data_IF_926185914658
#
_entry.id   IF_926185914658
#
_cell.length_a   1.000
_cell.length_b   1.000
_cell.length_c   1.000
_cell.angle_alpha   90.00
_cell.angle_beta   90.00
_cell.angle_gamma   90.00
#
_symmetry.space_group_name_H-M   'P 1'
#
loop_
_entity.id
_entity.type
_entity.pdbx_description
1 polymer ?
#
# COMPACT_ATOMS: atom_id res chain seq x y z
N UNK A 1 -2.88 -3.06 7.31
CA UNK A 1 -2.69 -4.09 8.01
C UNK A 1 -1.49 -3.63 9.15
N UNK A 2 -1.26 -2.25 9.02
CA UNK A 2 -0.24 -1.68 10.55
C UNK A 2 -0.53 -1.85 11.73
N UNK A 3 -1.99 -1.69 11.94
CA UNK A 3 -2.44 -1.46 13.21
C UNK A 3 -2.00 -2.33 14.17
N UNK A 4 -2.41 -3.33 13.88
CA UNK A 4 -2.80 -4.22 14.88
C UNK A 4 -0.57 -5.39 15.26
N UNK A 5 0.28 -5.08 14.05
CA UNK A 5 1.60 -5.47 14.48
C UNK A 5 2.23 -4.66 15.54
N UNK A 6 1.71 -3.34 15.54
CA UNK A 6 2.37 -2.72 16.75
C UNK A 6 2.01 -2.84 18.12
N UNK A 7 0.70 -3.12 18.69
CA UNK A 7 0.89 -3.45 19.88
C UNK A 7 1.40 -4.94 20.07
N UNK A 8 1.35 -5.67 19.05
CA UNK A 8 2.13 -7.56 19.29
C UNK A 8 3.40 -7.26 19.53
N UNK A 9 4.11 -5.94 18.60
CA UNK A 9 5.76 -5.87 19.11
C UNK A 9 6.09 -5.43 20.18
N UNK A 10 5.14 -4.31 20.74
CA UNK A 10 4.77 -3.47 22.36
C UNK A 10 5.45 -4.79 22.95
N UNK A 11 3.94 -5.44 23.09
CA UNK A 11 3.90 -6.78 24.23
C UNK A 11 5.04 -7.58 24.04
N UNK A 12 5.40 -7.86 23.54
CA UNK A 12 6.73 -8.81 23.00
C UNK A 12 7.80 -8.23 23.73
N UNK A 13 7.87 -6.88 23.61
CA UNK A 13 8.96 -5.94 23.61
C UNK A 13 9.12 -6.18 25.31
N UNK A 14 7.94 -5.77 26.05
CA UNK A 14 7.66 -5.19 27.26
C UNK A 14 7.77 -6.85 27.93
N UNK A 15 8.09 -7.86 27.16
CA UNK A 15 7.84 -9.08 27.88
C UNK A 15 8.87 -9.68 28.21
N UNK A 16 10.08 -9.60 26.99
CA UNK A 16 11.20 -9.52 26.95
C UNK A 16 11.76 -8.69 27.99
N UNK A 17 11.49 -7.50 27.96
CA UNK A 17 12.22 -6.32 29.29
C UNK A 17 11.68 -6.97 30.57
N UNK A 18 10.69 -7.39 30.99
CA UNK A 18 10.25 -7.72 31.51
C UNK A 18 10.80 -8.88 32.44
N UNK A 19 11.50 -9.99 31.75
CA UNK A 19 12.06 -10.94 31.97
C UNK A 19 13.82 -10.76 32.34
N UNK A 20 13.99 -9.61 31.34
CA UNK A 20 15.54 -9.31 31.75
C UNK A 20 15.84 -8.43 32.87
N UNK A 21 14.51 -7.68 33.86
CA UNK A 21 14.65 -7.30 34.65
C UNK A 21 14.42 -8.54 36.03
N UNK A 22 13.37 -9.44 36.10
CA UNK A 22 13.09 -10.55 36.43
C UNK A 22 13.43 -11.76 36.32
N UNK A 23 14.72 -12.06 36.90
CA UNK A 23 15.32 -14.01 36.18
C UNK A 23 14.49 -14.71 37.10
N UNK A 24 14.05 -14.35 38.01
CA UNK A 24 13.32 -15.32 38.69
C UNK A 24 12.19 -16.07 37.81
N UNK A 25 11.59 -14.86 36.79
CA UNK A 25 10.44 -15.74 35.74
C UNK A 25 11.38 -16.60 35.09
N UNK A 26 12.31 -16.27 34.97
CA UNK A 26 13.05 -17.63 33.92
C UNK A 26 13.19 -18.84 34.57
N UNK A 27 13.57 -19.41 35.76
CA UNK A 27 13.25 -20.26 36.50
C UNK A 27 12.08 -21.22 36.50
N UNK A 28 10.84 -20.95 35.93
CA UNK A 28 9.55 -21.46 35.99
C UNK A 28 9.78 -22.11 34.11
N UNK A 29 10.85 -21.63 33.40
CA UNK A 29 11.03 -22.20 32.39
C UNK A 29 12.06 -23.09 32.68
N UNK A 30 11.79 -24.61 32.79
CA UNK A 30 12.45 -25.57 33.53
C UNK A 30 14.06 -26.01 32.44
N UNK A 31 14.18 -25.22 31.81
CA UNK A 31 15.57 -25.49 30.87
C UNK A 31 16.30 -24.75 30.72
N UNK A 32 17.12 -24.20 32.02
CA UNK A 32 18.09 -22.95 31.83
C UNK A 32 18.89 -23.01 30.65
N UNK A 33 19.46 -23.63 29.72
CA UNK A 33 19.75 -23.95 28.40
C UNK A 33 19.37 -22.71 27.79
N UNK A 34 18.06 -22.60 27.06
CA UNK A 34 17.11 -22.12 26.33
C UNK A 34 17.28 -20.95 26.86
N UNK A 35 16.80 -20.77 27.74
CA UNK A 35 16.39 -19.48 28.56
C UNK A 35 17.57 -18.25 29.07
N UNK A 36 18.65 -18.99 29.22
CA UNK A 36 20.08 -17.62 28.80
C UNK A 36 20.86 -17.54 27.72
N UNK A 37 20.15 -18.43 26.38
CA UNK A 37 20.70 -17.73 25.15
C UNK A 37 19.69 -16.95 24.40
N UNK A 38 18.31 -16.91 25.35
CA UNK A 38 17.47 -15.80 24.64
C UNK A 38 17.74 -14.53 25.32
N UNK A 39 18.26 -14.36 26.44
CA UNK A 39 18.31 -12.75 26.89
C UNK A 39 20.07 -12.21 26.46
N UNK A 40 20.25 -12.78 26.52
CA UNK A 40 22.03 -12.67 25.58
C UNK A 40 21.96 -11.99 24.17
N UNK A 41 22.92 -11.40 23.85
CA UNK A 41 23.19 -10.97 22.65
C UNK A 41 23.73 -11.62 22.33
N UNK A 42 23.49 -11.48 20.73
CA UNK A 42 24.32 -12.47 19.50
C UNK A 42 25.54 -12.74 19.64
N UNK A 43 26.68 -13.08 20.19
CA UNK A 43 27.81 -13.19 19.81
C UNK A 43 28.39 -13.44 18.34
N UNK A 44 27.55 -13.98 17.73
CA UNK A 44 28.13 -14.15 16.15
C UNK A 44 27.79 -13.02 15.03
N UNK A 45 26.92 -12.48 15.35
CA UNK A 45 25.92 -11.58 14.42
C UNK A 45 25.38 -12.17 13.04
N UNK A 46 25.44 -13.73 13.35
CA UNK A 46 24.69 -14.48 12.39
C UNK A 46 23.12 -14.50 12.27
N UNK A 47 22.57 -14.03 13.43
CA UNK A 47 21.20 -13.40 13.22
C UNK A 47 20.89 -12.41 13.04
N UNK A 48 21.64 -11.40 13.99
CA UNK A 48 21.02 -9.87 12.68
C UNK A 48 21.10 -9.66 11.60
N UNK A 49 22.05 -10.29 10.68
CA UNK A 49 22.10 -10.63 9.43
C UNK A 49 21.31 -10.98 8.50
N UNK A 50 20.84 -12.52 8.79
CA UNK A 50 19.66 -13.15 8.25
C UNK A 50 18.62 -12.62 8.53
N UNK A 51 18.25 -11.53 9.42
CA UNK A 51 17.08 -10.85 9.80
C UNK A 51 16.97 -9.53 8.80
N UNK A 52 17.78 -9.07 8.41
CA UNK A 52 18.32 -7.75 7.45
C UNK A 52 18.25 -8.45 6.18
N UNK A 53 18.99 -9.62 5.47
CA UNK A 53 18.88 -10.56 4.47
C UNK A 53 17.12 -10.89 4.11
N UNK A 54 16.56 -11.49 4.87
CA UNK A 54 14.88 -11.35 5.14
C UNK A 54 14.28 -10.18 4.93
N UNK A 55 14.47 -9.06 5.42
CA UNK A 55 13.35 -7.81 5.61
C UNK A 55 13.91 -7.59 4.03
N UNK A 56 15.36 -7.41 3.63
CA UNK A 56 15.34 -7.27 2.36
C UNK A 56 14.89 -8.00 1.02
N UNK A 57 14.85 -9.35 1.17
CA UNK A 57 14.05 -9.87 -0.03
C UNK A 57 12.85 -9.81 0.19
N UNK A 58 12.66 -9.85 1.21
CA UNK A 58 10.75 -9.28 1.56
C UNK A 58 10.16 -7.84 0.96
N UNK A 59 11.08 -6.68 1.20
CA UNK A 59 11.07 -5.80 0.25
C UNK A 59 11.54 -5.67 -1.10
N UNK A 60 12.43 -6.45 -1.64
CA UNK A 60 12.76 -7.00 -2.85
C UNK A 60 11.34 -7.19 -3.59
N UNK A 61 10.58 -8.12 -3.19
CA UNK A 61 9.52 -8.76 -3.74
C UNK A 61 8.47 -8.31 -3.30
N UNK A 62 8.34 -7.21 -2.10
CA UNK A 62 7.35 -6.68 -2.49
C UNK A 62 7.14 -5.23 -3.07
N UNK A 63 8.42 -4.76 -3.90
CA UNK A 63 8.91 -3.67 -4.44
C UNK A 63 8.36 -3.25 -5.89
N UNK A 64 7.11 -3.92 -5.99
CA UNK A 64 6.41 -3.58 -7.58
C UNK A 64 5.53 -2.23 -7.49
N UNK A 65 6.01 -1.11 -6.93
CA UNK A 65 5.90 0.05 -6.72
C UNK A 65 5.27 0.74 -8.19
N UNK A 66 4.27 1.04 -8.50
CA UNK A 66 4.15 2.00 -9.73
C UNK A 66 4.61 3.23 -9.61
N UNK A 67 6.12 3.40 -9.38
CA UNK A 67 6.70 4.72 -9.82
C UNK A 67 7.91 4.72 -10.46
N UNK A 68 8.15 5.91 -11.21
CA UNK A 68 8.96 6.29 -11.93
C UNK A 68 10.40 5.72 -11.83
N UNK A 69 10.95 4.53 -13.17
CA UNK A 69 12.03 3.78 -12.80
C UNK A 69 13.05 4.23 -12.34
N UNK A 70 13.56 5.96 -12.09
CA UNK A 70 14.74 6.48 -11.39
C UNK A 70 14.24 6.80 -10.10
N UNK A 71 13.39 6.91 -9.91
CA UNK A 71 12.75 6.63 -8.29
C UNK A 71 12.82 5.40 -7.62
N UNK A 72 12.40 4.44 -8.54
CA UNK A 72 12.66 2.95 -7.76
C UNK A 72 13.85 2.38 -7.44
N UNK A 73 15.23 3.37 -8.84
CA UNK A 73 17.04 2.47 -8.25
C UNK A 73 16.89 3.57 -7.39
N UNK A 74 16.94 5.37 -6.56
CA UNK A 74 17.22 5.23 -5.49
C UNK A 74 16.17 4.68 -4.28
N UNK A 75 15.20 4.29 -4.09
CA UNK A 75 14.09 3.72 -3.23
C UNK A 75 15.39 2.02 -2.96
N UNK A 76 15.39 1.51 -4.19
CA UNK A 76 15.72 0.30 -4.03
C UNK A 76 17.59 0.03 -2.94
N UNK A 77 18.21 1.42 -3.18
CA UNK A 77 19.74 1.75 -2.93
C UNK A 77 19.44 2.17 -1.54
N UNK A 78 18.40 3.18 -1.26
CA UNK A 78 18.05 3.57 0.18
C UNK A 78 17.85 2.72 1.36
N UNK A 79 16.82 1.49 0.56
CA UNK A 79 16.36 0.29 1.34
C UNK A 79 17.53 -0.74 1.88
N UNK A 80 18.15 -0.75 0.43
CA UNK A 80 19.73 -1.53 0.97
C UNK A 80 20.43 -1.21 1.99
N UNK A 81 20.84 0.06 1.52
CA UNK A 81 21.54 0.85 3.05
C UNK A 81 21.10 0.87 4.23
N UNK A 82 19.60 1.29 4.17
CA UNK A 82 19.02 0.98 5.28
C UNK A 82 19.01 -0.18 6.35
N UNK A 83 19.17 -1.20 5.20
CA UNK A 83 18.62 -2.85 5.61
C UNK A 83 20.56 -3.36 6.58
N UNK A 84 21.32 -1.95 5.70
CA UNK A 84 23.16 -2.36 6.30
C UNK A 84 23.11 -1.89 8.00
N UNK A 85 22.82 -0.24 7.63
CA UNK A 85 22.87 0.37 9.38
C UNK A 85 21.73 -0.62 10.45
N UNK A 86 20.59 -0.91 9.78
CA UNK A 86 19.96 -1.62 10.54
C UNK A 86 20.32 -3.17 11.43
N UNK A 87 21.01 -3.23 10.73
CA UNK A 87 22.92 -4.86 11.39
C UNK A 87 23.07 -4.33 12.38
N UNK A 88 24.43 -3.17 12.50
CA UNK A 88 24.45 -2.49 13.49
C UNK A 88 23.57 -2.02 14.47
N UNK A 89 22.44 -1.43 14.16
CA UNK A 89 22.05 -1.23 15.69
C UNK A 89 20.66 -2.58 15.61
N UNK A 90 20.33 -3.38 15.53
CA UNK A 90 20.07 -4.51 15.96
C UNK A 90 20.72 -6.01 16.55
N UNK A 91 22.08 -5.16 16.54
CA UNK A 91 23.13 -5.99 17.36
C UNK A 91 22.79 -5.66 18.62
N UNK A 92 22.53 -4.82 19.07
CA UNK A 92 22.60 -4.31 20.70
C UNK A 92 21.11 -4.76 21.30
N UNK A 93 20.14 -5.41 20.42
CA UNK A 93 19.73 -6.18 20.95
C UNK A 93 19.49 -7.70 21.36
N UNK A 94 18.84 -8.33 22.28
CA UNK A 94 18.60 -9.36 22.35
C UNK A 94 18.04 -10.74 21.58
N UNK A 95 18.80 -11.89 21.44
CA UNK A 95 18.31 -12.87 21.03
C UNK A 95 16.81 -13.57 20.32
N UNK A 96 16.22 -13.03 21.61
CA UNK A 96 14.69 -13.76 21.76
C UNK A 96 14.20 -12.66 20.74
N UNK A 97 13.83 -11.46 20.49
CA UNK A 97 13.75 -10.47 19.37
C UNK A 97 13.70 -11.01 17.98
N UNK A 98 14.85 -11.79 17.98
CA UNK A 98 14.81 -12.21 16.17
C UNK A 98 14.42 -13.77 16.49
N UNK A 99 14.60 -14.57 17.33
CA UNK A 99 13.72 -16.00 17.47
C UNK A 99 12.34 -15.73 16.83
N UNK A 100 11.52 -14.92 17.37
CA UNK A 100 10.31 -14.45 16.57
C UNK A 100 10.24 -13.70 15.31
N UNK A 101 11.24 -12.70 14.91
CA UNK A 101 11.01 -12.06 13.70
C UNK A 101 11.33 -12.79 12.70
N UNK A 102 12.31 -13.93 12.35
CA UNK A 102 12.71 -14.26 11.69
C UNK A 102 11.35 -15.82 11.29
N UNK A 103 11.40 -16.36 12.26
CA UNK A 103 9.66 -17.52 11.40
C UNK A 103 9.04 -16.28 11.56
N UNK A 104 8.60 -15.83 11.46
CA UNK A 104 7.49 -14.97 11.41
C UNK A 104 7.58 -14.05 9.78
N UNK A 105 8.70 -13.61 9.42
CA UNK A 105 9.01 -12.94 7.89
C UNK A 105 9.32 -13.85 7.35
N UNK A 106 9.81 -15.61 7.44
CA UNK A 106 10.17 -16.77 6.67
C UNK A 106 8.75 -17.03 6.34
N UNK A 107 7.59 -17.27 7.32
CA UNK A 107 6.06 -17.19 6.92
C UNK A 107 5.17 -16.58 6.17
N UNK A 108 6.20 -15.12 6.19
CA UNK A 108 4.97 -13.82 5.58
C UNK A 108 6.02 -14.20 4.18
N UNK A 109 6.75 -14.73 4.42
CA UNK A 109 7.54 -15.52 2.42
C UNK A 109 7.34 -15.75 1.72
N UNK A 110 6.95 -17.57 2.64
CA UNK A 110 6.28 -18.37 2.02
C UNK A 110 4.89 -18.27 2.00
N UNK A 111 4.04 -17.38 2.41
CA UNK A 111 2.81 -17.00 2.15
C UNK A 111 2.97 -16.16 0.80
N UNK A 112 4.04 -15.27 0.72
CA UNK A 112 3.78 -14.25 -0.43
C UNK A 112 4.13 -15.49 -1.97
N UNK A 113 5.07 -16.25 -1.27
CA UNK A 113 5.24 -17.42 -3.13
C UNK A 113 4.48 -17.89 -2.92
N UNK A 114 3.18 -18.57 -2.16
CA UNK A 114 2.22 -19.72 -2.29
C UNK A 114 0.61 -17.99 -3.09
N UNK A 115 0.86 -16.89 -2.55
CA UNK A 115 0.01 -15.98 -2.98
C UNK A 115 0.68 -15.72 -4.33
N UNK A 116 1.97 -16.32 -4.94
CA UNK A 116 2.08 -15.93 -6.33
C UNK A 116 2.26 -16.95 -7.07
N UNK A 117 1.64 -17.88 -6.95
CA UNK A 117 1.76 -19.38 -7.62
C UNK A 117 -0.23 -18.72 -8.26
N UNK A 118 -0.14 -19.11 -9.36
CA UNK A 118 -1.25 -19.39 -10.31
C UNK A 118 -2.27 -20.03 -10.13
N UNK A 119 -1.42 -21.24 -9.64
CA UNK A 119 -3.02 -22.33 -9.24
C UNK A 119 -3.59 -22.06 -7.99
N UNK A 120 -2.91 -21.33 -7.17
CA UNK A 120 -3.40 -20.88 -6.08
C UNK A 120 -4.65 -19.68 -6.18
N UNK A 121 -4.31 -19.03 -7.09
CA UNK A 121 -5.19 -17.83 -7.31
C UNK A 121 -6.50 -18.35 -8.30
N UNK A 122 -6.09 -20.05 -8.98
CA UNK A 122 -7.17 -20.12 -9.65
C UNK A 122 -8.03 -21.35 -8.75
N UNK A 123 -7.54 -21.50 -8.05
CA UNK A 123 -8.60 -21.97 -6.62
C UNK A 123 -9.36 -21.27 -6.39
N UNK A 124 -8.82 -20.17 -5.48
CA UNK A 124 -9.98 -18.98 -4.95
C UNK A 124 -10.26 -17.94 -5.78
N UNK A 125 -10.32 -17.66 -7.27
CA UNK A 125 -10.71 -16.71 -7.89
C UNK A 125 -10.38 -15.45 -8.12
N UNK A 126 -9.08 -15.12 -7.66
CA UNK A 126 -8.11 -14.19 -7.08
C UNK A 126 -8.54 -13.34 -8.61
N UNK A 127 -8.24 -12.15 -8.90
CA UNK A 127 -7.91 -11.47 -10.23
C UNK A 127 -6.18 -11.64 -10.35
N UNK A 128 -5.93 -11.84 -12.10
CA UNK A 128 -4.69 -12.10 -11.71
C UNK A 128 -3.99 -10.88 -11.96
N UNK A 129 -2.64 -11.33 -11.82
CA UNK A 129 -1.64 -10.00 -11.26
C UNK A 129 -1.83 -8.76 -12.81
N UNK A 130 -1.88 -9.18 -13.85
CA UNK A 130 -2.24 -8.77 -15.11
C UNK A 130 -3.53 -7.79 -15.47
N UNK A 131 -4.79 -8.59 -14.36
CA UNK A 131 -5.90 -7.27 -14.57
C UNK A 131 -5.62 -6.77 -13.41
N UNK A 132 -5.09 -6.94 -12.12
CA UNK A 132 -4.89 -5.93 -11.08
C UNK A 132 -3.57 -4.69 -11.54
N UNK A 133 -3.11 -5.09 -12.71
CA UNK A 133 -2.34 -3.90 -13.63
C UNK A 133 -2.72 -2.91 -14.40
N UNK A 134 -3.95 -3.54 -15.01
CA UNK A 134 -4.84 -3.01 -15.64
C UNK A 134 -5.95 -1.96 -15.41
N UNK A 135 -6.49 -2.39 -14.12
CA UNK A 135 -7.47 -1.68 -13.67
C UNK A 135 -6.61 -0.14 -12.81
N UNK A 136 -5.43 -0.58 -12.10
CA UNK A 136 -4.33 0.33 -11.70
C UNK A 136 -4.16 1.57 -12.89
N UNK A 137 -4.32 1.10 -14.00
CA UNK A 137 -3.28 1.80 -15.43
C UNK A 137 -5.06 2.22 -15.48
N UNK A 138 -6.03 2.13 -15.47
CA UNK A 138 -7.57 2.66 -15.88
C UNK A 138 -7.41 3.54 -15.01
N UNK A 139 -7.49 3.67 -13.53
CA UNK A 139 -7.76 4.47 -12.18
C UNK A 139 -6.35 5.55 -12.06
N UNK A 140 -5.38 5.57 -12.73
CA UNK A 140 -4.55 6.32 -13.06
C UNK A 140 -4.95 7.30 -13.90
N UNK A 141 -5.14 6.85 -15.17
CA UNK A 141 -5.94 7.32 -16.55
C UNK A 141 -7.03 8.21 -16.00
N UNK A 142 -8.18 8.00 -15.38
CA UNK A 142 -9.17 8.48 -14.90
C UNK A 142 -8.43 9.57 -13.75
N UNK A 143 -8.01 9.70 -12.76
CA UNK A 143 -7.20 10.59 -11.83
C UNK A 143 -6.51 11.64 -12.91
N UNK A 144 -5.90 11.66 -13.54
CA UNK A 144 -4.45 12.48 -14.80
C UNK A 144 -6.21 13.15 -15.42
N UNK A 145 -7.17 12.78 -15.67
CA UNK A 145 -7.84 13.21 -16.68
C UNK A 145 -8.82 13.81 -15.94
N UNK A 146 -9.63 13.61 -14.59
CA UNK A 146 -9.87 14.50 -13.55
C UNK A 146 -9.36 15.70 -13.24
N UNK A 147 -8.10 15.03 -12.58
CA UNK A 147 -6.85 16.46 -12.10
C UNK A 147 -6.59 17.31 -13.16
N UNK A 148 -6.95 16.78 -14.74
CA UNK A 148 -6.58 18.10 -16.01
C UNK A 148 -8.00 18.75 -16.23
N UNK A 149 -9.07 18.01 -15.42
CA UNK A 149 -10.72 18.73 -15.96
C UNK A 149 -10.41 19.98 -14.91
N UNK A 150 -9.86 19.41 -13.21
CA UNK A 150 -10.15 20.63 -12.61
C UNK A 150 -8.81 21.67 -13.00
N UNK A 151 -8.07 21.49 -13.09
CA UNK A 151 -7.06 22.53 -14.21
C UNK A 151 -7.14 23.83 -14.55
N UNK A 152 -7.86 23.13 -15.78
CA UNK A 152 -8.81 23.75 -16.43
C UNK A 152 -9.84 24.92 -16.11
N UNK A 153 -11.08 24.26 -15.42
CA UNK A 153 -11.39 24.58 -14.87
C UNK A 153 -11.57 25.95 -13.78
N UNK A 154 -10.02 25.83 -12.98
CA UNK A 154 -9.79 26.86 -12.35
C UNK A 154 -9.47 28.20 -13.12
N UNK A 155 -8.58 27.80 -14.47
CA UNK A 155 -8.35 28.53 -15.58
C UNK A 155 -9.31 29.30 -16.15
N UNK A 156 -10.74 29.06 -16.01
CA UNK A 156 -11.95 29.48 -16.44
C UNK A 156 -12.04 30.33 -15.96
N UNK A 157 -12.05 31.72 -15.89
CA UNK A 157 -13.01 32.87 -15.35
C UNK A 157 -14.18 32.82 -16.02
N UNK A 158 -15.10 32.65 -14.53
CA UNK A 158 -16.44 32.82 -14.97
C UNK A 158 -17.00 33.95 -15.51
N UNK A 159 -16.29 35.37 -14.98
CA UNK A 159 -16.94 36.30 -15.61
C UNK A 159 -16.99 36.55 -17.15
N UNK A 160 -16.78 35.72 -17.83
CA UNK A 160 -17.18 35.61 -19.49
C UNK A 160 -18.36 34.39 -19.49
N UNK A 161 -19.40 34.13 -20.13
CA UNK A 161 -20.33 33.03 -20.49
C UNK A 161 -19.66 32.63 -21.35
N UNK A 162 -19.94 31.28 -21.86
CA UNK A 162 -19.30 30.15 -22.45
C UNK A 162 -19.03 30.41 -24.01
N UNK A 163 -18.44 30.36 -24.86
CA UNK A 163 -18.62 30.61 -26.40
C UNK A 163 -19.90 30.08 -26.26
N UNK A 164 -20.74 29.26 -26.60
CA UNK A 164 -21.77 28.35 -26.63
C UNK A 164 -23.09 30.06 -26.03
N UNK A 165 -23.24 30.66 -25.14
CA UNK A 165 -23.99 31.42 -24.94
C UNK A 165 -23.65 32.94 -25.90
N UNK A 166 -22.08 32.92 -26.78
CA UNK A 166 -22.45 34.12 -27.41
C UNK A 166 -22.87 34.25 -28.82
N UNK A 167 -23.22 32.66 -29.27
CA UNK A 167 -23.19 32.31 -30.50
C UNK A 167 -25.02 32.45 -30.92
N UNK A 168 -25.28 32.51 -29.56
CA UNK A 168 -26.96 32.73 -29.56
C UNK A 168 -27.39 34.13 -28.72
N UNK A 169 -27.81 35.16 -29.07
CA UNK A 169 -28.07 36.14 -28.30
C UNK A 169 -29.34 35.98 -27.77
N UNK A 170 -29.76 36.59 -26.45
CA UNK A 170 -30.86 35.94 -25.54
C UNK A 170 -32.62 35.96 -26.16
N UNK A 171 -32.19 36.97 -27.47
CA UNK A 171 -33.37 37.18 -28.09
C UNK A 171 -33.83 35.60 -28.83
N UNK A 172 -33.06 34.88 -29.46
CA UNK A 172 -33.41 33.76 -30.04
C UNK A 172 -34.01 32.24 -29.34
N UNK A 173 -33.28 32.52 -27.83
CA UNK A 173 -33.78 32.04 -27.21
C UNK A 173 -35.04 31.85 -26.99
N UNK A 174 -35.27 32.40 -27.08
CA UNK A 174 -37.20 32.95 -26.90
C UNK A 174 -38.03 31.87 -28.20
N UNK A 175 -37.72 32.42 -29.37
CA UNK A 175 -38.03 32.25 -30.14
C UNK A 175 -37.54 30.32 -30.77
N UNK A 176 -36.44 29.81 -29.79
CA UNK A 176 -36.83 28.56 -30.25
C UNK A 176 -37.66 27.72 -29.00
N UNK A 177 -38.40 28.15 -27.82
CA UNK A 177 -38.68 28.09 -26.78
C UNK A 177 -40.62 27.69 -27.39
N UNK A 178 -40.54 28.70 -28.52
CA UNK A 178 -42.15 29.06 -28.96
C UNK A 178 -42.62 28.01 -30.20
N UNK A 179 -41.46 27.83 -31.06
CA UNK A 179 -41.63 26.93 -32.58
C UNK A 179 -41.69 25.29 -31.88
N UNK A 180 -41.18 25.15 -30.64
CA UNK A 180 -40.88 23.85 -30.20
C UNK A 180 -42.39 23.24 -29.74
N UNK A 181 -42.50 24.22 -28.42
CA UNK A 181 -44.46 23.67 -28.13
C UNK A 181 -44.89 23.76 -29.05
N UNK A 182 -45.30 24.52 -30.14
CA UNK A 182 -46.28 24.80 -31.00
C UNK A 182 -45.96 23.53 -31.90
N UNK A 183 -45.06 23.06 -32.39
CA UNK A 183 -44.96 21.48 -33.23
C UNK A 183 -45.17 20.60 -31.97
N UNK A 184 -45.27 20.52 -30.48
CA UNK A 184 -45.65 19.54 -29.59
C UNK A 184 -46.82 19.74 -29.84
N UNK A 185 -47.44 20.91 -29.41
CA UNK A 185 -48.89 20.47 -29.75
C UNK A 185 -49.75 20.13 -30.73
N UNK A 186 -49.55 20.33 -31.60
CA UNK A 186 -49.64 20.00 -33.12
C UNK A 186 -49.98 18.51 -33.54
N UNK A 187 -48.40 17.66 -32.84
CA UNK A 187 -48.93 16.71 -32.44
C UNK A 187 -49.40 15.49 -32.05
N UNK A 188 -49.88 16.36 -30.61
CA UNK A 188 -50.26 15.69 -29.79
C UNK A 188 -51.88 16.00 -30.20
N UNK A 189 -52.97 17.24 -30.81
CA UNK A 189 -53.62 17.26 -31.37
C UNK A 189 -54.29 16.07 -32.68
N UNK A 190 -52.97 15.94 -33.07
CA UNK A 190 -53.26 14.79 -34.86
C UNK A 190 -53.39 13.19 -33.82
N UNK A 191 -53.22 12.89 -32.66
CA UNK A 191 -53.09 11.27 -31.67
C UNK A 191 -54.70 11.45 -31.08
N UNK A 192 -55.60 11.95 -31.13
CA UNK A 192 -56.82 12.02 -30.27
C UNK A 192 -57.93 11.76 -31.75
#
# INVERSE_FOLDING_TARGET
MTGITLPITISMFLLLNGILHNPHLLQSLQSDIISSYIIERDPTYILPTIAAGTTLATAELNSNMSVSATVQKYLKFAIRTLTLVSIYITSYFPIGLFVYWIPNSVLSLLWLLIQRQPSYRRYFNLPTQDEIVKLQTDDKLASQFLQSAERNIQLVDYSTPPIYAQKYPKQDIIFFHDRKSKEIQKHNSRRR
#
